data_IF_673652314798
#
_entry.id   IF_673652314798
#
_cell.length_a   1.000
_cell.length_b   1.000
_cell.length_c   1.000
_cell.angle_alpha   90.00
_cell.angle_beta   90.00
_cell.angle_gamma   90.00
#
_symmetry.space_group_name_H-M   'P 1'
#
loop_
_entity.id
_entity.type
_entity.pdbx_description
1 polymer ?
#
# COMPACT_ATOMS: atom_id res chain seq x y z
N UNK A 1 2.37 10.16 -82.54
CA UNK A 1 1.68 11.03 -81.20
C UNK A 1 1.70 9.79 -80.67
N UNK A 2 2.19 9.71 -79.04
CA UNK A 2 2.45 8.93 -77.97
C UNK A 2 2.47 9.18 -76.67
N UNK A 3 1.58 9.62 -76.10
CA UNK A 3 1.11 9.13 -74.39
C UNK A 3 2.13 8.94 -73.69
N UNK A 4 3.06 9.97 -73.13
CA UNK A 4 3.65 9.26 -71.94
C UNK A 4 2.73 9.30 -70.71
N UNK A 5 2.50 8.02 -70.16
CA UNK A 5 1.64 7.86 -68.87
C UNK A 5 2.49 8.41 -67.63
N UNK A 6 2.43 9.14 -66.77
CA UNK A 6 2.98 9.42 -65.90
C UNK A 6 2.68 8.46 -64.80
N UNK A 7 4.09 8.15 -64.35
CA UNK A 7 4.09 7.38 -63.21
C UNK A 7 4.21 8.07 -62.16
N UNK A 8 3.15 8.22 -61.45
CA UNK A 8 2.89 9.36 -60.03
C UNK A 8 3.81 8.53 -59.11
N UNK A 9 4.55 9.50 -58.49
CA UNK A 9 5.57 9.34 -57.20
C UNK A 9 4.68 8.93 -56.15
N UNK A 10 4.56 7.92 -55.59
CA UNK A 10 4.28 7.53 -54.60
C UNK A 10 4.88 7.52 -53.36
N UNK A 11 4.47 8.91 -52.65
CA UNK A 11 5.27 9.22 -51.14
C UNK A 11 4.94 8.02 -50.27
N UNK A 12 6.40 7.60 -49.67
CA UNK A 12 6.77 6.87 -48.47
C UNK A 12 5.14 7.13 -47.75
N UNK A 13 4.73 7.73 -47.21
CA UNK A 13 3.87 7.91 -47.04
C UNK A 13 2.31 6.99 -47.14
N UNK A 14 2.44 7.10 -48.59
CA UNK A 14 1.09 7.11 -48.94
C UNK A 14 1.20 5.19 -48.97
N UNK A 15 1.81 4.40 -48.30
CA UNK A 15 2.01 3.27 -47.72
C UNK A 15 1.88 3.15 -46.29
N UNK A 16 0.72 2.11 -45.75
CA UNK A 16 0.41 2.02 -44.84
C UNK A 16 1.65 1.18 -44.32
N UNK A 17 2.46 1.76 -43.16
CA UNK A 17 3.18 1.22 -42.81
C UNK A 17 3.55 0.27 -41.88
N UNK A 18 2.58 0.29 -41.51
CA UNK A 18 1.92 -1.20 -40.19
C UNK A 18 0.63 -1.14 -40.80
N UNK A 19 0.43 -2.87 -41.00
CA UNK A 19 -1.04 -3.36 -40.95
C UNK A 19 -1.61 -2.78 -39.57
N UNK A 20 -3.11 -2.46 -39.50
CA UNK A 20 -4.13 -2.26 -38.34
C UNK A 20 -3.92 -3.84 -38.15
N UNK A 21 -3.44 -4.39 -36.80
CA UNK A 21 -3.87 -5.23 -36.15
C UNK A 21 -5.31 -5.66 -35.76
N UNK A 22 -5.87 -6.24 -36.08
CA UNK A 22 -6.91 -6.97 -36.03
C UNK A 22 -7.03 -7.34 -34.78
N UNK A 23 -6.23 -7.86 -34.08
CA UNK A 23 -5.65 -8.33 -33.15
C UNK A 23 -6.16 -7.61 -31.69
N UNK A 24 -6.79 -7.82 -30.77
CA UNK A 24 -7.31 -7.47 -29.19
C UNK A 24 -6.90 -7.89 -28.28
N UNK A 25 -6.37 -6.87 -27.50
CA UNK A 25 -5.87 -7.41 -25.93
C UNK A 25 -7.25 -7.68 -24.99
N UNK A 26 -7.44 -8.95 -24.50
CA UNK A 26 -8.39 -9.53 -23.51
C UNK A 26 -7.52 -9.07 -22.28
N UNK A 27 -8.88 -9.16 -21.53
CA UNK A 27 -8.50 -9.31 -19.70
C UNK A 27 -9.54 -10.65 -19.44
N UNK A 28 -8.15 -11.74 -19.10
CA UNK A 28 -8.40 -13.32 -19.71
C UNK A 28 -9.02 -13.88 -18.33
N UNK A 29 -8.37 -13.07 -16.96
CA UNK A 29 -8.76 -13.53 -15.66
C UNK A 29 -8.00 -12.29 -14.95
N UNK A 30 -8.88 -12.40 -13.52
CA UNK A 30 -9.11 -10.87 -13.00
C UNK A 30 -8.05 -12.11 -11.07
N UNK A 31 -7.80 -11.28 -10.66
CA UNK A 31 -7.30 -11.77 -9.46
C UNK A 31 -7.90 -10.93 -8.46
N UNK A 32 -8.46 -10.36 -7.21
CA UNK A 32 -9.65 -11.41 -7.25
C UNK A 32 -10.63 -11.50 -8.48
N UNK A 33 -11.50 -12.73 -8.50
CA UNK A 33 -12.65 -13.05 -9.68
C UNK A 33 -13.46 -12.09 -9.84
N UNK A 34 -14.10 -11.58 -10.61
CA UNK A 34 -15.71 -11.01 -10.38
C UNK A 34 -16.49 -11.37 -9.46
N UNK A 35 -16.57 -10.55 -8.69
CA UNK A 35 -17.76 -11.15 -7.55
C UNK A 35 -17.20 -12.05 -6.09
N UNK A 36 -15.98 -12.03 -6.29
CA UNK A 36 -15.23 -12.50 -5.07
C UNK A 36 -15.82 -11.68 -3.80
N UNK A 37 -15.77 -12.70 -2.99
CA UNK A 37 -16.43 -12.46 -1.11
C UNK A 37 -14.85 -12.70 -0.72
N UNK A 38 -14.60 -12.32 0.43
CA UNK A 38 -13.52 -12.41 1.58
C UNK A 38 -12.31 -12.02 0.92
N UNK A 39 -12.10 -11.31 -0.01
CA UNK A 39 -10.68 -10.62 -0.27
C UNK A 39 -9.86 -10.25 0.64
N UNK A 40 -8.62 -10.96 0.93
CA UNK A 40 -7.83 -10.03 2.21
C UNK A 40 -7.36 -8.84 1.88
N UNK A 41 -7.36 -7.98 2.99
CA UNK A 41 -7.29 -6.79 2.73
C UNK A 41 -6.04 -6.06 1.91
N UNK A 42 -5.09 -6.61 2.19
CA UNK A 42 -4.14 -6.12 1.58
C UNK A 42 -3.60 -7.17 0.11
N UNK A 43 -4.23 -8.35 -0.38
CA UNK A 43 -4.18 -8.28 -1.84
C UNK A 43 -4.38 -7.05 -2.83
N UNK A 44 -2.94 -7.14 -3.70
CA UNK A 44 -3.01 -6.87 -4.63
C UNK A 44 -4.56 -6.90 -5.52
N UNK A 45 -4.54 -6.17 -6.51
CA UNK A 45 -5.50 -6.77 -7.95
C UNK A 45 -5.20 -6.33 -9.16
N UNK A 46 -5.21 -7.65 -9.77
CA UNK A 46 -4.21 -8.42 -10.92
C UNK A 46 -4.90 -8.66 -11.91
N UNK A 47 -4.98 -8.08 -12.63
CA UNK A 47 -5.73 -8.29 -14.04
C UNK A 47 -4.52 -9.06 -15.34
N UNK A 48 -5.24 -10.17 -15.40
CA UNK A 48 -4.17 -11.06 -16.58
C UNK A 48 -4.41 -10.65 -18.08
N UNK A 49 -3.50 -10.31 -19.13
CA UNK A 49 -4.04 -9.99 -20.10
C UNK A 49 -3.58 -11.05 -21.51
N UNK A 50 -4.46 -11.06 -22.60
CA UNK A 50 -3.90 -12.07 -23.52
C UNK A 50 -2.76 -11.75 -24.20
N UNK A 51 -2.07 -10.53 -23.85
CA UNK A 51 -0.85 -10.34 -24.51
C UNK A 51 -0.39 -8.49 -23.88
N UNK A 52 1.29 -8.89 -24.74
CA UNK A 52 2.01 -7.57 -23.57
C UNK A 52 1.38 -5.89 -24.04
N UNK A 53 1.45 -5.52 -22.73
CA UNK A 53 0.77 -3.93 -22.96
C UNK A 53 1.37 -3.22 -22.88
N UNK A 54 1.81 -1.86 -24.10
CA UNK A 54 2.57 -0.67 -24.19
C UNK A 54 2.72 -0.31 -22.37
N UNK A 55 3.56 -0.38 -21.56
CA UNK A 55 3.86 0.33 -20.27
C UNK A 55 3.32 1.60 -20.12
N UNK A 56 3.79 2.58 -21.61
CA UNK A 56 4.09 3.68 -21.77
C UNK A 56 2.15 4.27 -22.02
N UNK A 57 1.42 3.16 -22.70
CA UNK A 57 0.34 3.71 -22.72
C UNK A 57 -1.06 3.73 -21.10
N UNK A 58 -0.14 2.88 -20.46
CA UNK A 58 -1.24 2.93 -18.87
C UNK A 58 -0.68 3.72 -17.98
N UNK A 59 -1.54 4.30 -17.28
CA UNK A 59 -0.94 5.15 -16.00
C UNK A 59 -2.30 4.93 -14.56
N UNK A 60 -2.13 5.24 -14.11
CA UNK A 60 -3.24 5.38 -12.88
C UNK A 60 -4.46 6.25 -13.18
N UNK A 61 -4.62 6.80 -14.24
CA UNK A 61 -6.16 7.45 -15.12
C UNK A 61 -6.97 6.45 -15.13
N UNK A 62 -6.14 5.64 -16.27
CA UNK A 62 -6.35 4.28 -17.01
C UNK A 62 -7.11 3.19 -16.08
N UNK A 63 -6.58 3.23 -14.64
CA UNK A 63 -7.01 2.24 -13.39
C UNK A 63 -7.11 2.87 -12.53
N UNK A 64 -8.38 2.43 -11.96
CA UNK A 64 -9.05 2.82 -10.26
C UNK A 64 -9.54 2.38 -9.87
N UNK A 65 -9.49 2.15 -8.69
CA UNK A 65 -10.10 1.75 -7.62
C UNK A 65 -11.58 2.86 -6.52
N UNK A 66 -12.66 2.25 -6.55
CA UNK A 66 -13.25 2.90 -5.95
C UNK A 66 -14.43 2.11 -4.83
N UNK A 67 -14.87 2.77 -3.82
CA UNK A 67 -15.87 2.18 -2.93
C UNK A 67 -17.02 2.76 -3.08
N UNK A 68 -18.24 2.60 -3.49
CA UNK A 68 -19.92 4.08 -3.98
C UNK A 68 -18.76 5.25 -4.82
N UNK A 69 -19.03 6.25 -3.85
CA UNK A 69 -18.04 7.61 -5.10
C UNK A 69 -17.22 7.95 -4.25
N UNK A 70 -16.21 7.07 -3.34
CA UNK A 70 -14.68 7.50 -2.89
C UNK A 70 -13.74 6.67 -4.12
N UNK A 71 -12.87 7.40 -4.42
CA UNK A 71 -11.43 7.45 -5.13
C UNK A 71 -10.69 7.02 -4.08
N UNK A 72 -9.59 5.73 -4.80
CA UNK A 72 -8.26 4.88 -3.45
C UNK A 72 -7.05 5.45 -4.43
N UNK A 73 -6.05 6.37 -3.51
CA UNK A 73 -4.43 6.20 -3.46
C UNK A 73 -4.54 4.29 -4.56
N UNK A 74 -3.37 4.36 -5.82
CA UNK A 74 -3.38 3.64 -6.01
C UNK A 74 -1.98 3.67 -6.18
N UNK A 75 -0.98 2.36 -6.06
CA UNK A 75 0.07 2.04 -7.05
C UNK A 75 -0.21 1.20 -8.03
N UNK A 76 0.15 1.63 -9.12
CA UNK A 76 0.58 0.34 -10.75
C UNK A 76 1.71 -0.10 -10.88
N UNK A 77 1.82 -1.38 -10.99
CA UNK A 77 2.85 -2.14 -11.71
C UNK A 77 2.79 -3.00 -12.25
N UNK A 78 3.35 -3.09 -13.39
CA UNK A 78 3.28 -3.95 -15.05
C UNK A 78 3.88 -4.67 -15.54
N UNK A 79 3.83 -5.76 -14.48
CA UNK A 79 5.16 -7.40 -15.28
C UNK A 79 4.51 -7.59 -16.98
N UNK A 80 5.41 -7.25 -17.23
CA UNK A 80 5.51 -7.74 -18.88
C UNK A 80 5.75 -9.06 -19.11
N UNK A 81 6.31 -9.93 -18.09
CA UNK A 81 6.62 -11.45 -18.11
C UNK A 81 5.87 -12.09 -16.58
N UNK A 82 4.64 -12.09 -16.46
CA UNK A 82 4.26 -12.87 -15.21
C UNK A 82 4.94 -14.08 -15.11
N UNK A 83 5.80 -13.87 -13.87
CA UNK A 83 6.10 -15.54 -13.63
C UNK A 83 5.07 -15.55 -12.23
N UNK A 84 4.63 -16.51 -11.60
CA UNK A 84 4.00 -16.76 -10.57
C UNK A 84 4.00 -15.99 -8.99
N UNK A 85 3.14 -15.39 -8.81
CA UNK A 85 3.25 -14.45 -7.82
C UNK A 85 3.35 -15.62 -6.37
N UNK A 86 3.03 -16.84 -6.38
CA UNK A 86 3.20 -17.92 -5.42
C UNK A 86 4.40 -18.27 -5.69
N UNK A 87 5.38 -18.37 -4.17
CA UNK A 87 6.41 -18.90 -4.91
C UNK A 87 6.04 -20.78 -4.55
N UNK A 88 5.37 -20.57 -4.01
CA UNK A 88 5.21 -22.49 -3.66
C UNK A 88 4.63 -23.13 -4.38
N UNK A 89 4.33 -22.92 -5.64
CA UNK A 89 4.04 -23.29 -7.08
C UNK A 89 5.08 -23.41 -7.80
N UNK A 90 5.26 -25.10 -7.88
CA UNK A 90 6.84 -25.60 -8.58
C UNK A 90 6.63 -25.38 -10.08
N UNK A 91 4.97 -24.90 -10.59
CA UNK A 91 5.48 -24.81 -12.37
C UNK A 91 5.97 -23.72 -13.08
N UNK A 92 6.83 -23.78 -13.78
CA UNK A 92 7.60 -22.70 -14.07
C UNK A 92 7.12 -21.83 -15.37
N UNK A 93 5.50 -22.12 -15.33
CA UNK A 93 4.79 -21.64 -16.85
C UNK A 93 4.04 -19.89 -15.71
N UNK A 94 4.04 -19.00 -16.60
CA UNK A 94 3.76 -17.64 -16.47
C UNK A 94 2.17 -17.70 -16.22
N UNK A 95 1.88 -17.11 -15.01
CA UNK A 95 0.37 -17.47 -14.61
C UNK A 95 -0.05 -17.14 -15.79
N UNK A 96 0.30 -15.45 -16.82
CA UNK A 96 -0.80 -14.97 -17.46
C UNK A 96 -0.11 -15.17 -19.00
N UNK A 97 -0.96 -15.41 -20.04
CA UNK A 97 -0.15 -15.73 -21.32
C UNK A 97 0.83 -14.30 -21.91
N UNK A 98 0.16 -12.73 -21.53
CA UNK A 98 0.42 -11.76 -21.48
C UNK A 98 1.09 -10.83 -20.02
N UNK A 99 1.10 -9.81 -20.47
CA UNK A 99 1.15 -8.93 -18.83
C UNK A 99 0.27 -9.13 -18.01
N UNK A 100 0.50 -8.85 -16.77
CA UNK A 100 -0.14 -8.61 -15.10
C UNK A 100 -0.35 -7.00 -15.35
N UNK A 101 -1.22 -6.58 -15.18
CA UNK A 101 -1.33 -5.03 -14.31
C UNK A 101 -2.02 -5.63 -12.97
N UNK A 102 -0.38 -4.96 -11.99
CA UNK A 102 -1.28 -5.18 -10.62
C UNK A 102 -1.19 -3.53 -10.13
N UNK A 103 -2.65 -3.50 -8.95
CA UNK A 103 -3.09 -2.19 -8.71
C UNK A 103 -2.97 -2.81 -6.96
N UNK A 104 -2.18 -1.73 -6.34
CA UNK A 104 -2.45 -2.19 -5.18
C UNK A 104 -3.00 -1.02 -4.25
N UNK A 105 -3.46 -0.58 -3.16
CA UNK A 105 -4.12 0.17 -2.85
C UNK A 105 -2.90 1.10 -2.15
N UNK A 106 -2.83 2.06 -1.76
CA UNK A 106 -1.81 2.65 -0.86
C UNK A 106 -2.00 2.14 0.83
N UNK A 107 -2.57 1.92 1.04
CA UNK A 107 -3.30 1.48 2.69
C UNK A 107 -4.01 -0.03 2.66
N UNK A 108 -4.31 -0.16 3.64
CA UNK A 108 -5.39 -1.76 3.49
C UNK A 108 -6.77 -1.03 3.29
N UNK A 109 -7.13 -2.28 2.15
CA UNK A 109 -8.98 -2.18 1.89
C UNK A 109 -9.31 -2.06 3.86
N UNK A 110 -10.61 -1.32 3.49
CA UNK A 110 -11.35 -1.78 4.84
C UNK A 110 -12.30 -2.92 4.47
N UNK A 111 -12.32 -3.59 5.68
CA UNK A 111 -13.10 -4.87 6.07
C UNK A 111 -14.49 -4.70 5.39
N UNK A 112 -15.16 -5.91 4.58
CA UNK A 112 -16.65 -5.92 4.27
C UNK A 112 -17.25 -5.09 3.80
N UNK A 113 -16.43 -4.65 2.70
CA UNK A 113 -16.50 -3.30 1.91
C UNK A 113 -16.54 -4.04 0.45
N UNK A 114 -17.49 -3.67 -0.22
CA UNK A 114 -17.39 -3.78 -1.30
C UNK A 114 -16.79 -2.89 -2.56
N UNK A 115 -15.33 -3.24 -3.18
CA UNK A 115 -14.71 -2.41 -4.06
C UNK A 115 -15.15 -2.67 -5.65
N UNK A 116 -14.94 -1.41 -6.14
CA UNK A 116 -14.79 -1.21 -7.48
C UNK A 116 -13.43 -1.32 -8.21
N UNK A 117 -13.07 -2.21 -9.19
CA UNK A 117 -11.94 -1.78 -9.97
C UNK A 117 -12.43 -1.10 -11.67
N UNK A 118 -11.94 -0.46 -12.07
CA UNK A 118 -12.67 0.83 -13.29
C UNK A 118 -11.05 0.22 -13.88
N UNK A 119 -11.48 0.14 -15.47
CA UNK A 119 -10.64 -0.11 -16.43
C UNK A 119 -10.74 0.91 -17.51
N UNK A 120 -9.98 1.74 -18.19
CA UNK A 120 -10.85 2.34 -19.40
C UNK A 120 -9.87 2.10 -20.68
N UNK A 121 -10.43 1.64 -21.49
CA UNK A 121 -10.22 0.58 -22.90
C UNK A 121 -9.17 1.70 -23.73
N UNK A 122 -8.51 2.83 -23.26
CA UNK A 122 -7.67 3.65 -24.15
C UNK A 122 -5.67 2.94 -24.31
N UNK A 123 -5.82 1.51 -23.44
CA UNK A 123 -4.66 1.29 -23.38
C UNK A 123 -4.86 0.37 -24.57
N UNK A 124 -3.20 0.25 -24.78
CA UNK A 124 -2.77 -0.15 -26.15
C UNK A 124 -1.55 -1.11 -25.44
N UNK A 125 -1.64 -2.22 -26.95
CA UNK A 125 -0.65 -3.44 -26.58
C UNK A 125 0.28 -2.44 -27.24
N UNK A 126 1.67 -3.84 -27.59
CA UNK A 126 3.02 -3.54 -28.06
C UNK A 126 2.93 -3.14 -29.24
N UNK A 127 2.22 -3.82 -30.18
CA UNK A 127 2.23 -3.45 -31.58
C UNK A 127 1.14 -2.48 -32.01
N UNK A 128 0.39 -2.14 -30.86
CA UNK A 128 -1.12 -1.19 -31.30
C UNK A 128 -2.22 -1.63 -30.84
N UNK A 129 -2.17 -3.00 -30.37
CA UNK A 129 -3.24 -3.81 -30.34
C UNK A 129 -4.61 -2.76 -29.37
N UNK A 130 -6.10 -2.61 -29.75
CA UNK A 130 -7.06 -2.51 -28.63
C UNK A 130 -7.34 -3.25 -27.56
N UNK A 131 -7.93 -3.05 -26.35
CA UNK A 131 -8.35 -3.08 -25.39
C UNK A 131 -9.66 -4.02 -26.12
N UNK A 132 -10.43 -5.58 -25.95
CA UNK A 132 -10.99 -5.71 -26.35
C UNK A 132 -12.56 -5.27 -25.24
N UNK A 133 -13.20 -4.55 -25.72
CA UNK A 133 -14.39 -4.37 -24.94
C UNK A 133 -15.72 -4.88 -25.10
N UNK A 134 -15.92 -5.76 -25.78
CA UNK A 134 -16.97 -6.63 -26.48
C UNK A 134 -17.11 -8.21 -25.70
N UNK A 135 -16.05 -8.33 -25.03
CA UNK A 135 -15.65 -9.42 -23.59
C UNK A 135 -16.41 -9.42 -22.01
N UNK A 136 -16.85 -10.02 -21.51
CA UNK A 136 -17.50 -10.19 -20.23
C UNK A 136 -16.63 -9.41 -19.66
N UNK A 137 -17.44 -8.44 -18.82
CA UNK A 137 -16.95 -7.42 -17.69
C UNK A 137 -16.47 -5.77 -17.80
N UNK A 138 -17.15 -5.59 -19.32
CA UNK A 138 -16.75 -4.87 -20.08
C UNK A 138 -18.79 -4.34 -20.04
N UNK A 139 -18.37 -2.97 -19.67
CA UNK A 139 -20.27 -2.35 -19.57
C UNK A 139 -20.27 -1.23 -20.78
N UNK A 140 -21.10 -1.20 -21.65
CA UNK A 140 -21.56 -0.38 -22.41
C UNK A 140 -21.93 0.92 -22.12
N UNK A 141 -21.29 1.78 -22.94
CA UNK A 141 -21.55 3.03 -22.51
C UNK A 141 -22.99 3.99 -22.40
N UNK A 142 -23.27 4.83 -21.87
CA UNK A 142 -24.60 4.88 -21.64
C UNK A 142 -25.11 5.91 -22.59
N UNK A 143 -24.07 6.66 -23.52
CA UNK A 143 -23.84 7.72 -24.58
C UNK A 143 -23.11 7.29 -25.56
N UNK A 144 -23.10 8.23 -27.24
CA UNK A 144 -21.82 7.12 -27.92
C UNK A 144 -20.96 8.15 -27.47
N UNK A 145 -20.79 8.97 -26.93
CA UNK A 145 -19.47 10.23 -26.48
C UNK A 145 -18.95 9.09 -25.03
N UNK A 146 -19.26 8.08 -24.85
CA UNK A 146 -18.77 7.74 -23.86
C UNK A 146 -18.08 6.16 -24.08
N UNK A 147 -16.60 5.82 -23.65
CA UNK A 147 -16.22 4.67 -23.84
C UNK A 147 -16.79 3.69 -22.84
N UNK A 148 -16.79 2.47 -23.04
CA UNK A 148 -16.96 1.26 -22.51
C UNK A 148 -16.61 1.10 -21.35
N UNK A 149 -16.56 0.74 -20.02
CA UNK A 149 -15.49 0.51 -18.85
C UNK A 149 -15.66 -0.93 -18.48
N UNK A 150 -14.38 -1.42 -18.21
CA UNK A 150 -14.77 -2.77 -17.41
C UNK A 150 -14.49 -2.69 -16.00
N UNK A 151 -15.71 -3.24 -15.30
CA UNK A 151 -15.51 -2.91 -13.57
C UNK A 151 -15.37 -4.85 -13.30
N UNK A 152 -14.70 -4.59 -12.69
CA UNK A 152 -14.43 -5.42 -11.07
C UNK A 152 -14.68 -5.16 -10.31
N UNK A 153 -15.86 -6.21 -9.70
CA UNK A 153 -16.22 -6.19 -8.35
C UNK A 153 -16.39 -7.33 -7.21
N UNK A 154 -15.78 -6.90 -6.12
CA UNK A 154 -15.34 -7.59 -5.15
C UNK A 154 -15.41 -6.91 -3.59
N UNK A 155 -15.89 -7.88 -2.92
CA UNK A 155 -15.92 -7.58 -1.10
C UNK A 155 -14.76 -8.34 -0.78
N UNK A 156 -14.16 -7.35 0.13
CA UNK A 156 -13.40 -7.89 0.82
C UNK A 156 -13.53 -8.67 2.09
N UNK A 157 -12.87 -9.37 2.68
CA UNK A 157 -13.39 -10.04 3.62
C UNK A 157 -13.32 -9.26 5.18
N UNK A 158 -14.90 -9.32 5.99
CA UNK A 158 -15.14 -8.48 6.95
C UNK A 158 -13.59 -8.62 7.92
N UNK A 159 -14.08 -7.35 8.10
CA UNK A 159 -12.90 -7.50 9.70
C UNK A 159 -13.50 -8.50 10.85
N UNK A 160 -13.36 -9.40 10.28
CA UNK A 160 -13.08 -10.40 11.48
C UNK A 160 -11.98 -9.95 12.16
N UNK A 161 -12.39 -9.49 13.55
CA UNK A 161 -11.71 -9.27 14.54
C UNK A 161 -10.69 -10.29 14.32
N UNK A 162 -9.30 -9.68 14.05
CA UNK A 162 -8.26 -10.78 13.73
C UNK A 162 -8.14 -11.31 14.98
N UNK A 163 -8.10 -12.37 15.32
CA UNK A 163 -6.98 -12.97 16.68
C UNK A 163 -6.09 -12.63 16.06
N UNK A 164 -5.07 -11.79 15.12
CA UNK A 164 -3.85 -11.94 15.19
C UNK A 164 -3.55 -12.04 16.62
N UNK A 165 -2.89 -13.29 17.04
CA UNK A 165 -3.01 -13.71 18.23
C UNK A 165 -2.73 -12.77 19.03
N UNK A 166 -3.49 -12.15 19.86
CA UNK A 166 -3.46 -10.85 20.94
C UNK A 166 -1.97 -11.62 21.46
N UNK A 167 -0.67 -10.68 20.56
CA UNK A 167 0.66 -10.64 20.62
C UNK A 167 0.36 -10.77 22.30
N UNK A 168 1.17 -11.85 22.65
CA UNK A 168 0.81 -11.52 24.40
C UNK A 168 2.14 -10.34 24.65
N UNK A 169 1.23 -9.60 25.10
CA UNK A 169 2.40 -8.15 25.38
C UNK A 169 1.91 -7.19 26.41
N UNK A 170 2.87 -6.38 26.78
CA UNK A 170 2.50 -6.35 28.31
C UNK A 170 1.38 -4.91 28.42
N UNK A 171 0.64 -4.48 28.70
CA UNK A 171 -0.28 -3.62 28.14
C UNK A 171 0.75 -1.60 29.48
N UNK A 172 0.14 -1.23 28.94
CA UNK A 172 1.03 0.08 29.49
C UNK A 172 0.80 0.21 30.64
N UNK A 173 -0.18 -0.27 31.38
CA UNK A 173 -0.03 -0.29 33.38
C UNK A 173 1.68 -1.00 33.48
N UNK A 174 1.67 -2.53 32.94
CA UNK A 174 2.70 -3.66 32.84
C UNK A 174 4.33 -2.98 32.64
N UNK A 175 4.39 -1.38 31.73
CA UNK A 175 4.91 -0.74 31.51
C UNK A 175 5.42 0.35 32.58
N UNK A 176 4.57 0.67 33.62
CA UNK A 176 4.62 1.30 34.68
C UNK A 176 5.27 0.64 35.86
N UNK A 177 5.37 -0.60 35.86
CA UNK A 177 5.63 -1.78 36.62
C UNK A 177 7.02 -1.53 37.56
N UNK A 178 7.31 -1.49 39.04
CA UNK A 178 8.74 -1.86 39.14
C UNK A 178 9.80 -2.56 38.08
N UNK A 179 10.94 -1.77 38.00
CA UNK A 179 11.52 -1.88 36.76
C UNK A 179 11.63 -2.36 35.50
N UNK A 180 9.98 -1.79 35.13
CA UNK A 180 9.85 -1.49 34.02
C UNK A 180 10.26 0.10 33.08
N UNK A 181 10.49 0.44 31.59
CA UNK A 181 10.57 1.07 31.13
C UNK A 181 10.06 2.42 31.88
N UNK A 182 8.85 2.90 31.96
CA UNK A 182 8.24 4.06 32.45
C UNK A 182 8.22 3.53 33.99
N UNK A 183 8.87 2.58 34.70
CA UNK A 183 8.90 2.47 36.37
C UNK A 183 9.18 4.22 36.80
N UNK A 184 8.18 4.67 37.75
CA UNK A 184 7.77 5.56 38.19
C UNK A 184 9.08 6.06 39.05
N UNK A 185 9.79 4.84 39.68
CA UNK A 185 10.74 5.27 40.48
C UNK A 185 12.19 5.32 39.95
N UNK A 186 12.25 4.91 38.67
CA UNK A 186 13.39 4.85 38.02
C UNK A 186 13.87 5.75 36.83
N UNK A 187 15.04 6.18 36.92
CA UNK A 187 15.50 7.85 36.28
C UNK A 187 15.60 7.43 34.86
N UNK A 188 14.84 6.53 34.81
CA UNK A 188 15.41 6.37 32.78
C UNK A 188 14.34 7.27 31.95
N UNK A 189 13.23 7.75 32.63
CA UNK A 189 12.13 8.60 32.17
C UNK A 189 11.91 10.01 32.64
N UNK A 190 12.41 9.93 33.75
CA UNK A 190 12.10 10.79 35.64
C UNK A 190 11.78 12.40 34.56
N UNK A 191 12.83 12.84 33.90
CA UNK A 191 12.05 14.04 33.38
C UNK A 191 11.09 14.43 32.73
N UNK A 192 10.09 13.38 32.39
CA UNK A 192 8.82 13.23 31.95
C UNK A 192 7.97 12.94 32.55
N UNK A 193 8.03 13.29 34.32
CA UNK A 193 7.06 12.95 35.21
C UNK A 193 7.36 14.30 36.23
N UNK A 194 8.63 15.29 35.99
CA UNK A 194 8.98 16.12 36.95
C UNK A 194 8.35 17.46 36.49
N UNK A 195 7.62 18.11 37.74
CA UNK A 195 6.39 19.03 37.34
C UNK A 195 7.28 20.31 36.58
N UNK A 196 6.91 21.10 35.60
CA UNK A 196 7.37 22.08 34.75
C UNK A 196 8.21 21.49 33.66
N UNK A 197 8.58 20.80 33.53
CA UNK A 197 9.84 20.12 32.67
C UNK A 197 9.30 20.61 31.50
N UNK A 198 10.01 20.59 30.75
CA UNK A 198 9.48 21.06 29.18
C UNK A 198 8.84 19.55 28.35
N UNK A 199 10.15 18.18 29.02
CA UNK A 199 9.66 17.22 28.28
C UNK A 199 8.23 16.56 28.88
N UNK A 200 7.98 16.79 30.15
CA UNK A 200 6.34 16.36 30.56
C UNK A 200 5.61 17.15 29.87
N UNK A 201 5.64 18.00 29.55
CA UNK A 201 4.52 19.15 28.72
C UNK A 201 4.32 18.90 27.35
N UNK A 202 5.76 18.02 26.82
CA UNK A 202 5.25 17.46 25.38
C UNK A 202 5.26 15.73 25.56
N UNK A 203 5.43 15.28 26.60
CA UNK A 203 4.88 13.64 26.80
C UNK A 203 4.62 13.34 28.09
N UNK A 204 3.73 13.26 28.76
CA UNK A 204 3.33 13.06 30.31
C UNK A 204 3.69 11.60 30.68
N UNK A 205 4.64 11.35 31.33
CA UNK A 205 4.36 9.63 31.60
C UNK A 205 4.46 9.53 32.76
N UNK A 206 4.00 10.37 33.90
CA UNK A 206 3.40 10.41 35.27
C UNK A 206 2.64 9.41 35.52
N UNK A 207 1.97 9.27 35.04
CA UNK A 207 1.02 7.87 35.22
C UNK A 207 0.69 6.91 33.90
N UNK A 208 -0.11 5.97 34.06
CA UNK A 208 -0.31 5.29 32.50
C UNK A 208 -1.85 5.58 31.99
N UNK A 209 -2.71 6.47 32.56
CA UNK A 209 -3.46 7.44 32.22
C UNK A 209 -3.07 8.58 31.21
N UNK A 210 -2.10 9.38 31.88
CA UNK A 210 -1.53 10.25 31.37
C UNK A 210 -0.87 10.05 30.21
N UNK A 211 -0.02 9.28 30.32
CA UNK A 211 1.08 8.28 28.99
C UNK A 211 0.28 7.83 28.18
N UNK A 212 -0.94 7.34 28.11
CA UNK A 212 -1.62 6.54 27.21
C UNK A 212 -2.38 7.75 25.97
N UNK A 213 -2.81 8.72 26.72
CA UNK A 213 -3.64 9.98 26.18
C UNK A 213 -2.42 10.90 25.36
N UNK A 214 -1.24 10.98 25.93
CA UNK A 214 0.16 11.55 25.07
C UNK A 214 0.75 10.81 23.79
N UNK A 215 0.78 9.34 24.41
CA UNK A 215 1.77 8.54 23.29
C UNK A 215 0.73 7.74 22.20
N UNK A 216 -0.80 7.71 22.48
CA UNK A 216 -1.65 6.94 21.66
C UNK A 216 -2.50 7.31 21.09
N UNK A 217 -3.63 8.49 21.95
CA UNK A 217 -4.41 9.56 21.62
C UNK A 217 -3.91 10.51 20.50
N UNK A 218 -3.02 11.16 20.86
CA UNK A 218 -2.23 12.26 20.23
C UNK A 218 -1.69 12.41 18.61
N UNK A 219 -2.52 13.24 17.65
CA UNK A 219 -2.23 13.32 16.29
C UNK A 219 -1.25 14.13 15.77
N UNK A 220 -0.41 14.17 16.78
CA UNK A 220 1.01 15.46 16.44
C UNK A 220 1.96 13.87 15.95
N UNK A 221 2.59 14.65 15.11
CA UNK A 221 3.49 13.40 13.99
C UNK A 221 4.98 14.18 14.21
N UNK A 222 5.68 13.05 14.53
CA UNK A 222 7.29 12.95 15.03
C UNK A 222 7.82 13.76 14.00
N UNK A 223 9.07 14.10 13.74
CA UNK A 223 10.23 14.35 12.94
C UNK A 223 10.33 13.85 11.62
N UNK A 224 9.95 12.31 12.60
CA UNK A 224 10.06 10.82 10.71
C UNK A 224 8.92 11.07 10.19
N UNK A 225 7.72 12.17 10.43
CA UNK A 225 6.68 11.94 9.72
C UNK A 225 5.58 10.81 10.41
N UNK A 226 5.69 10.11 11.58
CA UNK A 226 4.97 9.06 12.35
C UNK A 226 4.84 9.50 13.69
N UNK A 227 3.16 9.17 13.96
CA UNK A 227 2.65 9.60 15.10
C UNK A 227 3.56 9.05 16.73
N UNK A 228 3.37 9.56 17.61
CA UNK A 228 4.44 8.95 19.11
C UNK A 228 4.04 7.52 19.03
N UNK A 229 2.84 6.68 18.72
CA UNK A 229 2.95 5.68 18.52
C UNK A 229 1.88 4.74 17.64
N UNK A 230 2.21 4.40 16.86
CA UNK A 230 1.41 3.62 15.87
C UNK A 230 0.98 2.33 16.11
N UNK A 231 -0.04 2.11 16.85
CA UNK A 231 -0.83 0.63 17.25
C UNK A 231 -0.46 -0.26 16.36
N UNK A 232 -0.37 -1.08 16.53
CA UNK A 232 0.47 -2.54 15.64
C UNK A 232 1.75 -2.21 14.96
N UNK A 233 2.09 -1.39 14.88
CA UNK A 233 3.26 -0.54 13.56
C UNK A 233 4.31 -0.21 15.06
N UNK A 234 5.39 -1.00 15.05
CA UNK A 234 6.12 -0.10 15.91
C UNK A 234 7.51 0.18 14.78
N UNK A 235 7.36 0.16 13.55
CA UNK A 235 8.44 0.41 12.66
C UNK A 235 8.12 2.18 12.09
N UNK A 236 6.75 2.24 12.75
CA UNK A 236 6.09 3.85 12.22
C UNK A 236 6.16 4.36 13.62
N UNK A 237 6.65 3.85 14.38
CA UNK A 237 5.96 4.78 16.40
C UNK A 237 7.40 5.43 16.24
N UNK A 238 7.41 6.99 16.13
CA UNK A 238 8.36 8.03 16.86
C UNK A 238 8.99 7.63 17.98
N UNK A 239 8.01 7.20 19.00
CA UNK A 239 8.87 6.56 20.16
C UNK A 239 10.01 5.63 19.91
N UNK A 240 9.50 4.48 19.20
CA UNK A 240 10.71 3.67 19.00
C UNK A 240 12.30 3.99 18.34
N UNK A 241 11.67 5.15 17.20
CA UNK A 241 12.87 5.67 16.91
C UNK A 241 13.79 6.52 17.13
N UNK A 242 13.07 7.43 19.03
CA UNK A 242 14.03 7.81 19.83
C UNK A 242 14.67 7.26 20.14
N UNK A 243 14.37 6.08 20.74
CA UNK A 243 15.30 4.77 21.40
C UNK A 243 16.11 4.24 20.88
N UNK A 244 16.29 4.29 19.18
CA UNK A 244 17.29 3.69 18.11
C UNK A 244 18.28 4.82 18.20
N UNK A 245 19.79 4.21 18.19
CA UNK A 245 21.09 5.16 18.17
C UNK A 245 21.56 4.46 16.97
N UNK A 246 22.73 5.15 16.08
CA UNK A 246 23.53 4.73 15.39
C UNK A 246 25.01 4.28 15.70
N UNK A 247 26.07 3.83 15.28
CA UNK A 247 26.75 3.13 15.81
C UNK A 247 27.80 4.32 16.38
N UNK A 248 27.74 5.49 16.03
CA UNK A 248 28.60 6.66 17.41
C UNK A 248 27.81 6.92 18.36
N UNK A 249 26.47 6.16 18.28
CA UNK A 249 25.68 6.91 19.88
C UNK A 249 25.00 8.02 19.63
N UNK A 250 24.68 8.29 18.44
CA UNK A 250 23.70 9.36 17.76
C UNK A 250 22.21 9.48 17.64
N UNK A 251 21.10 9.95 17.58
CA UNK A 251 20.27 9.51 17.13
C UNK A 251 19.96 9.42 15.57
N UNK A 252 18.82 8.58 14.95
CA UNK A 252 18.74 7.96 13.68
C UNK A 252 18.55 9.37 13.24
N UNK A 253 18.96 9.41 11.53
CA UNK A 253 18.65 10.42 10.74
C UNK A 253 17.40 10.62 10.79
N UNK A 254 17.01 11.66 10.84
CA UNK A 254 15.26 11.99 10.80
C UNK A 254 14.58 12.41 12.38
N UNK A 255 14.95 11.81 13.01
CA UNK A 255 14.66 12.08 14.33
C UNK A 255 15.06 13.45 14.83
N UNK A 256 14.38 13.99 15.83
CA UNK A 256 15.08 15.35 15.95
C UNK A 256 15.02 15.28 17.82
N UNK A 257 16.66 16.01 18.27
CA UNK A 257 16.48 15.73 19.15
C UNK A 257 17.78 14.62 19.30
N UNK A 258 18.05 14.73 21.01
CA UNK A 258 18.97 13.54 21.57
C UNK A 258 17.94 12.41 21.42
N UNK A 259 18.84 11.31 21.24
CA UNK A 259 18.11 9.43 21.61
C UNK A 259 17.84 9.63 23.08
N UNK A 260 16.84 9.21 23.45
CA UNK A 260 16.13 8.57 24.37
C UNK A 260 16.36 7.04 24.72
N UNK A 261 16.99 6.60 26.06
CA UNK A 261 16.18 7.82 27.35
C UNK A 261 18.01 8.64 27.21
N UNK A 262 18.65 9.27 27.51
CA UNK A 262 19.72 10.60 27.71
C UNK A 262 20.66 9.29 28.70
N UNK A 263 21.96 9.86 27.82
CA UNK A 263 23.07 9.05 28.19
C UNK A 263 23.39 7.89 27.92
N UNK A 264 23.02 6.66 28.51
CA UNK A 264 22.90 5.10 28.00
C UNK A 264 21.83 4.35 27.50
N UNK A 265 21.86 3.94 26.22
CA UNK A 265 20.96 3.04 25.68
C UNK A 265 19.40 2.42 26.82
N UNK A 266 18.60 2.62 26.34
CA UNK A 266 17.42 1.25 26.87
C UNK A 266 18.08 0.19 26.94
N UNK A 267 17.37 -0.88 28.12
CA UNK A 267 17.76 -2.23 27.97
C UNK A 267 17.40 -2.67 26.81
N UNK A 268 17.91 -3.76 26.31
CA UNK A 268 17.05 -4.16 25.52
C UNK A 268 15.94 -5.16 25.53
N UNK A 269 16.04 -5.21 27.04
CA UNK A 269 14.52 -5.85 27.47
C UNK A 269 13.49 -4.74 27.59
N UNK A 270 13.93 -3.79 27.94
CA UNK A 270 13.01 -2.58 28.04
C UNK A 270 12.46 -2.47 26.54
N UNK A 271 13.33 -2.09 25.55
CA UNK A 271 13.08 -1.94 24.31
C UNK A 271 12.50 -2.62 23.36
N UNK A 272 12.60 -4.33 24.03
CA UNK A 272 11.22 -5.61 23.85
C UNK A 272 10.33 -5.41 23.73
N UNK A 273 10.19 -5.06 25.37
CA UNK A 273 8.69 -4.46 25.89
C UNK A 273 7.59 -3.37 25.41
N UNK A 274 8.03 -2.48 25.05
CA UNK A 274 7.69 -1.65 23.94
C UNK A 274 7.46 -1.87 22.97
N UNK A 275 8.28 -2.83 22.31
CA UNK A 275 8.06 -2.93 20.64
C UNK A 275 6.71 -3.94 20.63
N UNK A 276 6.50 -4.76 21.84
CA UNK A 276 5.88 -5.86 22.12
C UNK A 276 4.11 -5.40 22.48
N UNK A 277 4.68 -4.32 23.28
CA UNK A 277 3.21 -3.33 23.06
C UNK A 277 2.43 -3.20 22.75
N UNK A 278 3.22 -2.24 21.46
CA UNK A 278 3.18 -1.82 20.34
C UNK A 278 2.70 -2.59 18.98
N UNK A 279 2.73 -3.66 19.02
CA UNK A 279 2.38 -4.89 18.42
C UNK A 279 1.08 -5.38 18.35
N UNK A 280 1.14 -5.72 19.71
CA UNK A 280 -0.36 -6.20 21.04
C UNK A 280 -1.20 -4.69 20.40
N UNK A 281 -1.30 -3.86 19.95
CA UNK A 281 -2.12 -2.82 19.88
C UNK A 281 -1.82 -1.51 20.95
N UNK A 282 -0.92 -1.37 21.72
CA UNK A 282 -0.61 -0.56 22.25
C UNK A 282 -1.69 -0.19 23.48
N UNK A 283 -2.10 -1.08 24.06
CA UNK A 283 -3.12 -1.60 24.88
C UNK A 283 -2.96 -0.63 26.18
N UNK A 284 -4.63 -0.26 26.61
CA UNK A 284 -4.42 0.57 28.07
C UNK A 284 -3.41 -0.47 29.18
#
# INVERSE_FOLDING_TARGET
MTALAARGCTQPSDTELFATVEETIEIVETRPAQGATGVARSSPVELCLSRTIDPGAIDRTHVAIFSGAVWFDSTLEIQLFATHPDPSDPDDRPWCPGSVISVRPRGAFEGGIQYRVRVQPSAIGWAGEPLDTETAGWVAPDSEDELPLFWLEFTTAEELEDPSPEIPGPTLEELFAPGAIFDPEATTCGCHREEGSLARALLDLSTPSRAYRDLVLEDRVGSTGYPMVAPRVPAESYLIHTLLRDADGHALRGVLGDPMPPGEPASYAHALSLVRWIEAGALR
#
